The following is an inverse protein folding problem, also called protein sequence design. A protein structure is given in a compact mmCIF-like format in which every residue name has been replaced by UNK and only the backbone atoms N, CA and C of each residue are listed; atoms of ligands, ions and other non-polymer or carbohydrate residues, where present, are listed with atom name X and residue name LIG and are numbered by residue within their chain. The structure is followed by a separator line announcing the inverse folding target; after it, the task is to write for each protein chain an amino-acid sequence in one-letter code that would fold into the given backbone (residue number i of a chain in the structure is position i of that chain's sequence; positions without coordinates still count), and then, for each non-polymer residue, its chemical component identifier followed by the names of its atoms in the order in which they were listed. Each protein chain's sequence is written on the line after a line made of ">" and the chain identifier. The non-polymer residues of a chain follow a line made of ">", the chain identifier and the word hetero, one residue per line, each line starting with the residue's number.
data_IF_651804963431
#
_entry.id   IF_651804963431
#
_cell.length_a   1.000
_cell.length_b   1.000
_cell.length_c   1.000
_cell.angle_alpha   90.00
_cell.angle_beta   90.00
_cell.angle_gamma   90.00
#
_symmetry.space_group_name_H-M   'P 1'
#
loop_
_entity.id
_entity.type
_entity.pdbx_description
1 polymer ?
#
# COMPACT_ATOMS: atom_id res chain seq x y z
N UNK A 1 31.12 -34.40 -0.07
CA UNK A 1 30.63 -33.19 -1.25
C UNK A 1 29.90 -33.14 -1.30
N UNK A 2 28.81 -34.01 -1.75
CA UNK A 2 27.09 -34.02 -2.40
C UNK A 2 26.16 -33.28 -1.34
N UNK A 3 26.45 -33.87 -0.30
CA UNK A 3 25.56 -33.60 1.11
C UNK A 3 25.57 -32.02 1.30
N UNK A 4 26.79 -31.56 1.24
CA UNK A 4 27.40 -29.93 1.88
C UNK A 4 26.86 -29.29 0.83
N UNK A 5 26.46 -29.10 -0.22
CA UNK A 5 26.23 -28.58 -1.60
C UNK A 5 24.96 -28.79 -1.33
N UNK A 6 23.96 -29.73 -0.74
CA UNK A 6 22.50 -29.88 -0.89
C UNK A 6 22.38 -29.12 0.41
N UNK A 7 23.03 -28.94 1.63
CA UNK A 7 22.38 -28.08 2.97
C UNK A 7 22.83 -26.43 2.73
N UNK A 8 23.78 -26.29 1.84
CA UNK A 8 23.95 -25.09 1.52
C UNK A 8 22.53 -24.17 0.75
N UNK A 9 22.19 -25.40 -0.12
CA UNK A 9 21.13 -24.98 -0.83
C UNK A 9 19.43 -25.02 -0.25
N UNK A 10 19.59 -25.75 0.79
CA UNK A 10 18.42 -25.65 1.57
C UNK A 10 18.70 -24.33 2.78
N UNK A 11 19.78 -24.23 3.23
CA UNK A 11 19.58 -23.35 4.48
C UNK A 11 20.06 -21.47 3.23
N UNK A 12 20.20 -21.43 2.16
CA UNK A 12 19.84 -20.22 1.03
C UNK A 12 18.57 -20.06 0.91
N UNK A 13 17.38 -21.63 0.89
CA UNK A 13 16.40 -21.32 0.45
C UNK A 13 15.82 -21.09 1.76
N UNK A 14 16.13 -21.10 2.59
CA UNK A 14 15.66 -20.57 4.02
C UNK A 14 15.40 -19.33 4.24
N UNK A 15 16.72 -18.93 4.11
CA UNK A 15 16.89 -17.29 4.38
C UNK A 15 16.27 -16.35 3.55
N UNK A 16 15.82 -16.89 2.66
CA UNK A 16 14.79 -16.24 1.01
C UNK A 16 13.17 -15.69 1.56
N UNK A 17 12.97 -16.97 3.11
CA UNK A 17 11.40 -16.47 3.47
C UNK A 17 11.56 -16.05 5.09
N UNK A 18 12.81 -15.23 5.18
CA UNK A 18 12.63 -14.42 6.28
C UNK A 18 11.46 -13.17 6.43
N UNK A 19 10.33 -13.52 7.01
CA UNK A 19 9.72 -12.59 7.10
C UNK A 19 9.43 -11.59 7.01
N UNK A 20 8.87 -10.29 6.18
CA UNK A 20 9.50 -9.00 6.26
C UNK A 20 8.78 -8.48 7.93
N UNK A 21 9.89 -7.73 8.40
CA UNK A 21 9.52 -7.05 10.03
C UNK A 21 8.18 -6.26 9.77
N UNK A 22 6.90 -6.99 10.35
CA UNK A 22 5.82 -6.41 10.57
C UNK A 22 6.04 -5.29 11.30
N UNK A 23 5.77 -3.65 10.98
CA UNK A 23 6.13 -2.54 11.50
C UNK A 23 5.54 -2.73 12.91
N UNK A 24 5.35 -2.76 13.64
CA UNK A 24 4.09 -2.40 15.30
C UNK A 24 3.38 -1.24 14.81
N UNK A 25 4.10 -0.05 14.41
CA UNK A 25 3.37 1.11 14.27
C UNK A 25 3.30 1.68 12.77
N UNK A 26 2.54 0.73 12.02
CA UNK A 26 1.76 0.68 10.58
C UNK A 26 0.67 1.48 11.12
N UNK A 27 -0.13 2.47 10.55
CA UNK A 27 -0.94 2.49 9.97
C UNK A 27 -1.44 1.92 9.00
N UNK A 28 -2.95 2.42 8.66
CA UNK A 28 -3.71 2.07 7.24
C UNK A 28 -4.65 2.81 6.59
N UNK A 29 -4.87 3.28 5.82
CA UNK A 29 -5.61 4.35 5.29
C UNK A 29 -6.68 3.87 3.80
N UNK A 30 -7.41 4.17 3.61
CA UNK A 30 -8.11 4.23 2.43
C UNK A 30 -8.49 5.72 1.57
N UNK A 31 -8.25 6.09 0.87
CA UNK A 31 -8.39 7.53 -0.16
C UNK A 31 -9.12 7.48 -1.24
N UNK A 32 -10.55 7.53 -1.81
CA UNK A 32 -10.81 8.12 -2.93
C UNK A 32 -11.49 9.39 -3.29
N UNK A 33 -10.41 9.88 -4.12
CA UNK A 33 -10.26 11.35 -4.61
C UNK A 33 -10.67 11.81 -6.13
N UNK A 34 -11.11 10.68 -6.86
CA UNK A 34 -10.98 10.98 -8.19
C UNK A 34 -9.85 9.91 -9.16
N UNK A 35 -8.73 10.60 -9.54
CA UNK A 35 -7.92 9.86 -10.52
C UNK A 35 -6.95 9.32 -9.40
N UNK A 36 -6.73 7.96 -9.27
CA UNK A 36 -6.03 7.86 -8.33
C UNK A 36 -4.29 7.93 -8.57
N UNK A 37 -4.05 8.25 -9.53
CA UNK A 37 -2.34 8.94 -9.99
C UNK A 37 -1.99 10.16 -9.16
N UNK A 38 -2.69 11.01 -9.43
CA UNK A 38 -3.39 12.18 -9.06
C UNK A 38 -2.79 12.05 -7.02
N UNK A 39 -4.08 11.17 -6.62
CA UNK A 39 -4.03 10.79 -5.10
C UNK A 39 -2.62 10.26 -5.11
N UNK A 40 -1.90 8.99 -5.02
CA UNK A 40 -0.86 8.23 -5.21
C UNK A 40 0.52 9.28 -4.77
N UNK A 41 0.55 10.37 -6.12
CA UNK A 41 1.29 10.85 -6.50
C UNK A 41 1.19 12.05 -5.25
N UNK A 42 0.55 12.54 -4.56
CA UNK A 42 0.67 13.85 -3.69
C UNK A 42 0.53 12.75 -2.23
N UNK A 43 0.57 11.91 -2.11
CA UNK A 43 0.40 11.39 -0.63
C UNK A 43 1.89 10.52 -0.73
N UNK A 44 2.17 10.14 -1.48
CA UNK A 44 3.46 8.90 -1.53
C UNK A 44 4.57 9.81 -0.86
N UNK A 45 4.58 11.08 -1.44
CA UNK A 45 5.66 12.11 -1.32
C UNK A 45 5.93 12.35 0.10
N UNK A 46 5.38 11.80 0.84
CA UNK A 46 4.69 12.31 2.30
C UNK A 46 6.40 11.63 3.39
N UNK A 47 7.11 12.58 4.36
CA UNK A 47 7.77 11.79 5.05
C UNK A 47 6.69 10.79 6.27
N UNK A 48 7.00 9.43 6.50
CA UNK A 48 5.72 8.80 6.87
C UNK A 48 5.18 7.94 6.53
N UNK A 49 5.23 8.09 5.23
CA UNK A 49 4.62 6.96 4.14
C UNK A 49 5.43 6.56 3.48
N UNK A 50 5.27 4.69 3.80
CA UNK A 50 5.77 3.82 3.57
C UNK A 50 5.12 3.27 2.08
N UNK A 51 4.47 3.15 1.96
CA UNK A 51 3.75 3.13 0.50
C UNK A 51 2.37 3.47 0.08
N UNK A 52 2.01 3.74 -0.82
CA UNK A 52 0.53 3.92 -1.47
C UNK A 52 0.27 3.60 -2.46
N UNK A 53 -0.85 2.56 -2.81
CA UNK A 53 -0.93 1.59 -3.95
C UNK A 53 -2.43 2.07 -5.09
N UNK A 54 -2.80 2.40 -6.10
CA UNK A 54 -3.75 2.56 -6.83
C UNK A 54 -4.07 1.12 -6.41
N UNK A 55 -6.02 1.01 -6.81
CA UNK A 55 -6.89 0.21 -6.68
C UNK A 55 -7.75 0.75 -7.21
N UNK A 56 -9.08 -0.47 -6.91
CA UNK A 56 -10.41 0.17 -6.94
C UNK A 56 -11.26 -0.67 -5.31
N UNK A 57 -12.31 0.24 -5.01
CA UNK A 57 -12.81 -0.36 -3.77
C UNK A 57 -14.37 0.76 -3.37
N UNK A 58 -15.02 0.05 -2.65
CA UNK A 58 -15.97 0.09 -2.69
C UNK A 58 -17.59 -0.17 -3.63
N UNK A 59 -17.28 -0.79 -4.52
CA UNK A 59 -18.22 -1.52 -5.19
C UNK A 59 -18.72 -3.02 -4.81
N UNK A 60 -19.41 -3.69 -5.84
CA UNK A 60 -19.79 -5.48 -4.90
C UNK A 60 -19.15 -5.70 -6.63
N UNK A 61 -18.91 -5.40 -7.62
CA UNK A 61 -18.25 -6.31 -8.65
C UNK A 61 -17.24 -6.68 -8.37
N UNK A 62 -17.08 -8.16 -9.04
CA UNK A 62 -15.79 -8.62 -8.73
C UNK A 62 -15.06 -8.48 -9.59
N UNK A 63 -13.77 -8.48 -9.56
CA UNK A 63 -12.31 -8.35 -10.23
C UNK A 63 -12.54 -7.01 -10.80
N UNK A 64 -12.82 -6.00 -10.28
CA UNK A 64 -12.40 -4.37 -11.04
C UNK A 64 -11.36 -4.32 -11.59
N UNK A 65 -11.05 -3.82 -13.04
CA UNK A 65 -10.40 -3.80 -13.81
C UNK A 65 -10.30 -2.03 -14.29
N UNK A 66 -8.79 -1.68 -14.49
CA UNK A 66 -9.50 -0.23 -15.13
C UNK A 66 -9.90 0.20 -16.28
N UNK A 67 -10.17 -1.14 -17.56
CA UNK A 67 -11.32 -1.30 -18.39
C UNK A 67 -12.82 -0.99 -17.84
N UNK A 68 -12.82 -2.08 -16.53
CA UNK A 68 -14.18 -2.29 -16.47
C UNK A 68 -14.48 -2.17 -14.74
N UNK A 69 -14.07 -1.17 -13.93
CA UNK A 69 -14.63 -0.83 -12.41
C UNK A 69 -15.55 -1.24 -11.94
N UNK A 70 -16.87 -1.46 -12.67
CA UNK A 70 -18.43 -1.20 -12.17
C UNK A 70 -18.20 0.11 -11.16
N UNK A 71 -19.10 -0.66 -9.72
CA UNK A 71 -19.19 0.34 -8.94
C UNK A 71 -18.54 0.78 -7.99
N UNK A 72 -17.54 0.40 -8.52
CA UNK A 72 -16.14 0.33 -7.40
C UNK A 72 -15.64 2.38 -7.71
N UNK A 73 -14.99 2.84 -6.86
CA UNK A 73 -14.68 4.04 -6.87
C UNK A 73 -12.90 3.46 -7.24
N UNK A 74 -12.08 4.44 -7.78
CA UNK A 74 -10.74 4.72 -7.94
C UNK A 74 -9.84 5.15 -6.53
N UNK A 75 -9.63 4.42 -5.94
CA UNK A 75 -9.07 4.97 -4.82
C UNK A 75 -7.06 4.29 -4.36
N UNK A 76 -6.52 4.98 -3.18
CA UNK A 76 -5.68 4.23 -3.13
C UNK A 76 -5.43 3.61 -1.56
N UNK A 77 -4.88 2.47 -1.47
CA UNK A 77 -4.32 2.21 0.05
C UNK A 77 -2.75 2.66 0.06
N UNK A 78 -3.17 3.44 1.84
CA UNK A 78 -1.68 3.90 2.08
C UNK A 78 -1.41 3.42 3.07
N UNK A 79 0.17 2.92 3.18
CA UNK A 79 0.54 2.15 4.74
C UNK A 79 1.41 3.56 5.09
N UNK A 80 1.60 3.66 6.44
CA UNK A 80 2.34 4.81 7.14
C UNK A 80 2.72 4.38 8.22
N UNK A 81 3.64 5.05 8.64
CA UNK A 81 4.14 4.77 10.09
C UNK A 81 3.73 6.19 10.99
N UNK A 82 2.82 5.38 11.67
CA UNK A 82 2.06 6.36 12.78
C UNK A 82 2.30 6.97 13.92
N UNK A 83 3.86 7.21 14.32
CA UNK A 83 5.17 7.76 14.85
C UNK A 83 6.01 8.52 13.97
N UNK A 84 5.59 9.10 12.87
CA UNK A 84 6.09 10.24 12.02
C UNK A 84 4.76 10.85 11.50
N UNK A 85 3.82 9.84 10.76
CA UNK A 85 2.87 10.85 10.11
C UNK A 85 1.30 10.35 10.87
N UNK A 86 0.48 11.24 11.41
CA UNK A 86 -1.05 11.04 11.76
C UNK A 86 -1.98 10.97 10.87
N UNK A 87 -3.05 10.00 10.94
CA UNK A 87 -3.91 9.92 10.22
C UNK A 87 -4.40 11.35 9.82
N UNK A 88 -5.29 12.37 10.67
CA UNK A 88 -5.41 13.52 10.41
C UNK A 88 -4.56 14.26 9.82
N UNK A 89 -3.20 13.95 9.55
CA UNK A 89 -1.99 14.93 8.20
C UNK A 89 -2.33 13.91 7.12
N UNK A 90 -2.46 13.23 7.05
CA UNK A 90 -3.06 12.51 5.45
C UNK A 90 -4.66 12.90 4.87
N UNK A 91 -5.25 12.97 6.14
CA UNK A 91 -6.40 13.65 5.51
C UNK A 91 -6.82 15.24 5.38
N UNK A 92 -5.62 15.97 5.68
CA UNK A 92 -5.76 17.34 5.29
C UNK A 92 -4.67 17.49 4.35
N UNK A 93 -3.99 16.69 4.00
CA UNK A 93 -3.47 16.75 2.69
C UNK A 93 -4.63 16.25 1.25
N UNK A 94 -5.01 14.99 1.84
CA UNK A 94 -6.80 15.08 0.94
C UNK A 94 -7.07 16.20 0.47
N UNK A 95 -8.01 16.50 1.44
CA UNK A 95 -8.83 17.93 1.21
C UNK A 95 -7.92 19.08 1.21
N UNK A 96 -7.25 19.15 0.73
CA UNK A 96 -6.11 20.41 -0.08
C UNK A 96 -6.87 20.25 -1.21
N UNK A 97 -6.53 18.66 -2.30
CA UNK A 97 -6.56 19.01 -3.40
C UNK A 97 -8.16 18.21 -3.61
N UNK A 98 -9.02 17.60 -3.41
CA UNK A 98 -9.84 17.02 -3.19
C UNK A 98 -11.29 18.16 -3.13
N UNK A 99 -12.16 18.45 -3.82
CA UNK A 99 -13.85 19.38 -3.22
C UNK A 99 -14.41 17.88 -3.77
N UNK A 100 -15.18 18.23 -2.52
CA UNK A 100 -16.66 16.64 -2.15
C UNK A 100 -17.72 17.19 -2.51
#
# INVERSE_FOLDING_TARGET
>A
MRYVITLLFLCVFMLSFAEKPVHANEGRAVFAGGCFWCTEAELQELDGVISVTSGYTGGTTADPTYQSMGDHAEAVEVIYDDTKITYERLLEVYWSNIDP
#
